data_IF_700835093656
#
_entry.id   IF_700835093656
#
_cell.length_a   1.000
_cell.length_b   1.000
_cell.length_c   1.000
_cell.angle_alpha   90.00
_cell.angle_beta   90.00
_cell.angle_gamma   90.00
#
_symmetry.space_group_name_H-M   'P 1'
#
loop_
_entity.id
_entity.type
_entity.pdbx_description
1 polymer ?
#
# COMPACT_ATOMS: atom_id res chain seq x y z
N UNK A 1 -18.63 53.85 26.64
CA UNK A 1 -17.44 53.34 26.20
C UNK A 1 -17.19 51.92 26.50
N UNK A 2 -17.86 51.05 27.33
CA UNK A 2 -17.72 49.33 27.22
C UNK A 2 -18.45 48.94 26.01
N UNK A 3 -19.45 49.23 25.68
CA UNK A 3 -20.85 49.00 24.76
C UNK A 3 -20.28 48.86 23.45
N UNK A 4 -19.51 49.85 23.05
CA UNK A 4 -19.06 50.38 21.21
C UNK A 4 -17.89 49.10 21.03
N UNK A 5 -17.04 48.73 22.25
CA UNK A 5 -15.89 48.33 22.11
C UNK A 5 -16.40 46.54 21.61
N UNK A 6 -17.34 46.29 22.84
CA UNK A 6 -17.69 44.66 22.55
C UNK A 6 -18.66 44.55 21.44
N UNK A 7 -19.13 45.37 20.83
CA UNK A 7 -19.86 45.36 19.18
C UNK A 7 -18.95 45.35 18.45
N UNK A 8 -17.57 46.43 18.25
CA UNK A 8 -16.45 46.09 17.48
C UNK A 8 -15.83 45.06 17.21
N UNK A 9 -15.24 43.93 18.68
CA UNK A 9 -14.96 42.88 18.57
C UNK A 9 -16.17 41.93 18.21
N UNK A 10 -17.09 41.78 18.31
CA UNK A 10 -18.16 40.45 17.97
C UNK A 10 -18.45 40.70 16.21
N UNK A 11 -18.76 42.16 15.70
CA UNK A 11 -18.61 42.63 14.42
C UNK A 11 -16.76 42.04 13.36
N UNK A 12 -15.69 41.86 14.27
CA UNK A 12 -14.11 41.41 13.80
C UNK A 12 -14.54 39.89 13.80
N UNK A 13 -15.18 39.54 14.92
CA UNK A 13 -15.09 37.79 15.12
C UNK A 13 -16.41 37.36 14.10
N UNK A 14 -17.29 38.09 13.66
CA UNK A 14 -18.69 37.40 12.77
C UNK A 14 -17.80 37.69 11.02
N UNK A 15 -16.91 38.65 11.22
CA UNK A 15 -16.13 39.19 9.72
C UNK A 15 -14.82 37.94 9.16
N UNK A 16 -14.53 37.26 10.53
CA UNK A 16 -13.75 35.94 10.25
C UNK A 16 -14.27 35.45 8.95
N UNK A 17 -13.67 35.28 7.84
CA UNK A 17 -13.80 34.35 6.12
C UNK A 17 -13.84 32.75 6.71
N UNK A 18 -14.96 32.10 7.34
CA UNK A 18 -15.20 30.81 7.49
C UNK A 18 -15.02 30.60 6.43
N UNK A 19 -13.21 29.85 5.70
CA UNK A 19 -13.70 29.16 4.36
C UNK A 19 -14.64 28.09 4.75
N UNK A 20 -15.77 27.94 3.60
CA UNK A 20 -16.73 27.30 3.14
C UNK A 20 -16.03 25.95 3.00
N UNK A 21 -16.47 24.93 4.11
CA UNK A 21 -15.88 23.73 3.13
C UNK A 21 -16.24 23.17 2.65
N UNK A 22 -16.23 22.95 1.28
CA UNK A 22 -16.62 22.32 0.15
C UNK A 22 -16.91 20.82 0.54
N UNK A 23 -18.32 20.49 1.72
CA UNK A 23 -18.68 19.10 1.25
C UNK A 23 -18.63 18.34 0.48
N UNK A 24 -19.51 18.93 -1.14
CA UNK A 24 -19.10 17.82 -1.94
C UNK A 24 -17.97 17.40 -2.55
N UNK A 25 -17.32 18.39 -2.66
CA UNK A 25 -15.56 17.86 -3.17
C UNK A 25 -14.79 16.86 -1.88
N UNK A 26 -15.19 17.19 -0.65
CA UNK A 26 -14.57 16.23 0.23
C UNK A 26 -15.11 14.93 0.04
N UNK A 27 -16.52 14.78 -0.21
CA UNK A 27 -17.39 13.48 -0.24
C UNK A 27 -16.94 12.97 -1.50
N UNK A 28 -16.68 13.64 -2.90
CA UNK A 28 -16.28 13.07 -4.29
C UNK A 28 -15.29 12.53 -4.07
N UNK A 29 -13.73 12.86 -3.57
CA UNK A 29 -12.27 12.39 -2.47
C UNK A 29 -12.64 11.40 -1.89
N UNK A 30 -13.34 11.10 -1.39
CA UNK A 30 -13.70 9.67 -0.36
C UNK A 30 -14.39 8.83 -1.35
N UNK A 31 -15.13 8.74 -2.15
CA UNK A 31 -15.69 8.04 -3.18
C UNK A 31 -14.46 7.78 -4.18
N UNK A 32 -13.80 8.30 -4.30
CA UNK A 32 -12.83 7.90 -5.17
C UNK A 32 -11.58 7.51 -4.70
N UNK A 33 -11.08 7.70 -3.29
CA UNK A 33 -10.29 7.05 -2.70
C UNK A 33 -10.51 5.66 -1.77
N UNK A 34 -12.34 5.57 -1.53
CA UNK A 34 -12.52 3.74 -1.36
C UNK A 34 -12.58 3.15 -3.14
N UNK A 35 -13.19 3.64 -4.03
CA UNK A 35 -12.77 2.87 -5.28
C UNK A 35 -11.15 2.65 -5.57
N UNK A 36 -10.65 3.33 -5.49
CA UNK A 36 -9.16 2.60 -5.22
C UNK A 36 -9.13 1.88 -4.59
N UNK A 37 -8.92 2.08 -3.09
CA UNK A 37 -9.00 1.45 -2.14
C UNK A 37 -9.03 -0.23 -2.90
N UNK A 38 -10.61 -0.29 -2.94
CA UNK A 38 -11.22 -1.63 -3.54
C UNK A 38 -11.07 -2.20 -4.77
N UNK A 39 -10.14 -1.20 -5.76
CA UNK A 39 -9.01 -1.68 -6.95
C UNK A 39 -8.25 -2.79 -6.40
N UNK A 40 -7.22 -1.83 -5.89
CA UNK A 40 -6.15 -2.25 -5.00
C UNK A 40 -6.37 -3.84 -3.99
N UNK A 41 -7.17 -3.90 -3.43
CA UNK A 41 -7.73 -5.18 -2.77
C UNK A 41 -7.95 -5.94 -3.98
N UNK A 42 -8.76 -5.60 -4.95
CA UNK A 42 -8.73 -6.84 -6.09
C UNK A 42 -7.49 -7.24 -6.78
N UNK A 43 -7.16 -6.19 -6.80
CA UNK A 43 -5.77 -6.56 -7.88
C UNK A 43 -4.71 -7.20 -6.92
N UNK A 44 -4.61 -6.89 -5.46
CA UNK A 44 -3.63 -8.00 -4.57
C UNK A 44 -4.54 -9.28 -4.39
N UNK A 45 -5.59 -9.42 -4.55
CA UNK A 45 -6.11 -10.77 -4.43
C UNK A 45 -6.03 -11.39 -6.14
N UNK A 46 -5.88 -10.83 -6.88
CA UNK A 46 -5.94 -11.33 -8.46
C UNK A 46 -4.28 -11.99 -8.98
N UNK A 47 -3.93 -11.03 -8.00
CA UNK A 47 -2.31 -11.32 -8.38
C UNK A 47 -1.75 -12.68 -7.71
N UNK A 48 -2.46 -13.65 -7.02
CA UNK A 48 -2.06 -14.70 -6.93
C UNK A 48 -3.11 -15.27 -7.68
N UNK A 49 -4.30 -15.24 -8.60
CA UNK A 49 -4.15 -16.27 -9.18
C UNK A 49 -3.83 -16.90 -10.07
N UNK A 50 -2.89 -16.40 -10.79
CA UNK A 50 -2.34 -16.78 -11.76
C UNK A 50 -1.00 -17.49 -11.55
N UNK A 51 -0.39 -16.77 -9.99
CA UNK A 51 0.62 -18.20 -9.29
C UNK A 51 -0.09 -19.55 -8.61
N UNK A 52 -1.20 -19.62 -8.55
CA UNK A 52 -2.10 -20.46 -8.24
C UNK A 52 -2.25 -21.55 -9.14
N UNK A 53 -2.49 -20.94 -10.34
CA UNK A 53 -3.09 -21.69 -11.57
C UNK A 53 -1.62 -22.26 -12.15
N UNK A 54 -0.46 -22.19 -12.06
CA UNK A 54 0.50 -22.38 -12.60
C UNK A 54 0.95 -23.52 -11.96
N UNK A 55 0.73 -23.32 -10.41
CA UNK A 55 1.66 -24.17 -9.30
C UNK A 55 0.26 -25.43 -9.38
N UNK A 56 -1.18 -25.08 -9.19
CA UNK A 56 -1.81 -26.45 -9.89
C UNK A 56 -1.77 -27.45 -11.59
N UNK A 57 -1.14 -26.51 -12.64
CA UNK A 57 -1.27 -27.16 -13.65
C UNK A 57 -0.13 -27.68 -13.82
N UNK A 58 1.20 -27.35 -13.60
CA UNK A 58 2.23 -27.98 -13.37
C UNK A 58 2.84 -28.76 -12.54
N UNK A 59 2.02 -29.36 -11.47
CA UNK A 59 2.43 -29.28 -10.35
C UNK A 59 3.16 -30.82 -10.37
N UNK A 60 2.53 -31.81 -11.22
CA UNK A 60 3.16 -33.01 -11.29
C UNK A 60 4.49 -32.84 -12.03
N UNK A 61 5.06 -31.84 -13.03
CA UNK A 61 6.07 -31.50 -14.01
C UNK A 61 7.11 -30.87 -12.80
N UNK A 62 6.87 -30.37 -11.94
CA UNK A 62 7.98 -29.69 -11.11
C UNK A 62 8.50 -30.92 -10.17
N UNK A 63 9.72 -30.05 -10.06
CA UNK A 63 11.17 -31.05 -8.83
C UNK A 63 10.79 -30.62 -7.76
N UNK A 64 10.76 -31.55 -6.68
CA UNK A 64 10.71 -31.53 -5.08
C UNK A 64 10.98 -30.84 -4.41
N UNK A 65 11.81 -30.13 -5.25
CA UNK A 65 12.70 -28.55 -4.71
C UNK A 65 11.89 -27.69 -4.95
N UNK A 66 11.35 -27.41 -5.97
CA UNK A 66 10.55 -26.10 -6.45
C UNK A 66 8.97 -26.43 -5.77
N UNK A 67 8.71 -27.29 -5.95
CA UNK A 67 7.58 -27.48 -4.77
C UNK A 67 7.51 -27.09 -3.43
N UNK A 68 8.46 -26.94 -2.75
CA UNK A 68 9.01 -27.21 -1.41
C UNK A 68 8.92 -25.62 -1.04
N UNK A 69 9.98 -25.13 -1.99
CA UNK A 69 9.66 -23.40 -1.95
C UNK A 69 8.70 -22.58 -2.72
N UNK A 70 8.23 -22.88 -3.48
CA UNK A 70 7.15 -22.48 -3.43
C UNK A 70 5.36 -22.73 -2.41
N UNK A 71 5.85 -23.94 -1.84
CA UNK A 71 5.29 -23.69 -0.70
C UNK A 71 5.70 -22.75 0.70
N UNK A 72 6.78 -23.18 0.59
CA UNK A 72 7.30 -21.71 1.86
C UNK A 72 6.74 -20.45 1.42
N UNK A 73 6.71 -19.92 0.23
CA UNK A 73 7.05 -18.50 -0.14
C UNK A 73 5.42 -18.20 -0.30
N UNK A 74 4.46 -19.50 -0.35
CA UNK A 74 2.96 -18.81 -0.37
C UNK A 74 2.74 -18.72 1.61
N UNK A 75 3.49 -19.49 2.10
CA UNK A 75 3.83 -19.84 3.55
C UNK A 75 4.05 -17.87 4.19
N UNK A 76 4.55 -17.85 3.42
CA UNK A 76 5.15 -15.99 4.35
C UNK A 76 4.15 -15.22 3.38
N UNK A 77 4.06 -15.02 2.04
CA UNK A 77 3.53 -14.05 1.31
C UNK A 77 1.79 -14.08 1.54
N UNK A 78 1.14 -15.32 2.07
CA UNK A 78 0.12 -15.08 2.66
C UNK A 78 -0.45 -14.36 3.81
N UNK A 79 0.19 -14.42 4.91
CA UNK A 79 0.45 -13.82 5.89
C UNK A 79 0.45 -12.43 5.70
N UNK A 80 1.56 -11.53 4.69
CA UNK A 80 1.73 -10.54 4.37
C UNK A 80 0.20 -10.12 3.37
N UNK A 81 -0.35 -11.08 2.76
CA UNK A 81 -1.40 -10.12 1.94
C UNK A 81 -2.88 -10.44 2.98
N UNK A 82 -3.03 -11.01 3.82
CA UNK A 82 -3.95 -10.77 4.76
C UNK A 82 -3.93 -9.44 5.37
N UNK A 83 -2.10 -9.23 5.98
CA UNK A 83 -2.24 -7.85 6.66
C UNK A 83 -2.33 -6.75 5.84
N UNK A 84 -1.93 -6.51 4.63
CA UNK A 84 -2.31 -5.74 3.84
C UNK A 84 -3.79 -5.41 3.65
N UNK A 85 -4.87 -6.06 2.78
CA UNK A 85 -5.71 -6.47 3.19
C UNK A 85 -6.47 -5.93 4.39
N UNK A 86 -6.35 -6.33 5.65
CA UNK A 86 -6.29 -5.86 6.69
C UNK A 86 -6.23 -3.92 7.26
N UNK A 87 -5.30 -3.59 6.80
CA UNK A 87 -4.97 -2.20 6.82
C UNK A 87 -5.91 -1.46 5.77
N UNK A 88 -6.12 -2.11 4.23
CA UNK A 88 -7.05 -1.68 3.60
C UNK A 88 -8.28 -1.78 3.81
N UNK A 89 -8.52 -2.58 4.28
CA UNK A 89 -10.41 -2.44 5.12
C UNK A 89 -10.88 -1.15 5.50
N UNK A 90 -9.91 -0.54 6.48
CA UNK A 90 -10.45 0.61 6.98
C UNK A 90 -10.95 2.12 6.08
N UNK A 91 -10.21 1.68 4.82
CA UNK A 91 -10.66 3.18 3.51
C UNK A 91 -11.36 2.13 3.04
N UNK A 92 -11.87 0.59 2.64
CA UNK A 92 -12.29 0.39 1.95
C UNK A 92 -13.98 0.48 2.19
N UNK A 93 -14.11 0.37 3.65
CA UNK A 93 -15.40 -0.40 4.20
C UNK A 93 -15.66 0.99 5.08
N UNK A 94 -15.02 2.42 5.45
CA UNK A 94 -15.51 3.16 6.44
C UNK A 94 -17.31 3.81 5.84
N UNK A 95 -18.09 4.00 6.72
CA UNK A 95 -18.94 4.75 6.29
C UNK A 95 -18.74 5.76 7.65
N UNK A 96 -18.87 6.76 6.95
CA UNK A 96 -18.51 8.22 7.70
C UNK A 96 -19.92 8.42 7.86
N UNK A 97 -20.35 8.35 9.53
CA UNK A 97 -21.65 8.52 10.47
C UNK A 97 -21.55 10.06 10.49
N UNK A 98 -20.57 10.80 11.27
CA UNK A 98 -20.05 12.10 11.72
C UNK A 98 -19.19 12.98 11.12
N UNK A 99 -18.88 14.20 11.49
CA UNK A 99 -17.36 14.92 10.94
C UNK A 99 -16.51 14.50 11.75
N UNK A 100 -16.46 14.82 13.34
CA UNK A 100 -15.66 14.19 14.10
C UNK A 100 -14.94 12.99 13.62
N UNK A 101 -15.94 11.60 13.39
CA UNK A 101 -15.42 10.05 13.04
C UNK A 101 -14.57 10.65 11.68
N UNK A 102 -14.92 11.76 11.00
CA UNK A 102 -14.12 12.10 9.64
C UNK A 102 -12.68 12.05 9.49
N UNK A 103 -11.93 12.74 10.65
CA UNK A 103 -10.23 13.10 10.50
C UNK A 103 -9.82 11.88 11.00
N UNK A 104 -10.56 11.15 12.20
CA UNK A 104 -9.75 9.76 12.44
C UNK A 104 -9.75 8.74 11.96
N UNK A 105 -11.09 8.91 10.83
CA UNK A 105 -11.13 7.76 9.58
C UNK A 105 -10.36 7.83 9.07
N UNK A 106 -9.63 9.55 8.13
CA UNK A 106 -8.49 9.84 7.66
C UNK A 106 -7.29 10.53 7.96
N UNK A 107 -6.88 10.31 8.86
CA UNK A 107 -5.82 10.18 9.91
C UNK A 107 -5.52 8.42 10.24
N UNK A 108 -6.13 7.79 10.00
CA UNK A 108 -6.46 6.15 10.76
C UNK A 108 -5.38 5.69 8.64
N UNK A 109 -6.49 6.39 7.92
CA UNK A 109 -5.98 5.79 6.68
C UNK A 109 -4.61 6.06 5.95
N UNK A 110 -4.57 6.97 6.46
CA UNK A 110 -2.73 7.48 6.12
C UNK A 110 -2.19 7.02 6.39
N UNK A 111 -2.02 6.65 7.86
CA UNK A 111 -1.30 5.80 8.92
C UNK A 111 -1.14 4.49 8.25
N UNK A 112 -2.42 3.53 7.82
CA UNK A 112 -2.03 2.62 7.28
C UNK A 112 -1.36 2.68 6.18
N UNK A 113 -2.07 3.39 5.07
CA UNK A 113 -0.53 3.79 3.89
C UNK A 113 0.35 3.72 4.12
N UNK A 114 0.76 4.82 4.71
CA UNK A 114 2.13 4.85 4.92
C UNK A 114 2.52 3.66 5.56
N UNK A 115 2.10 2.56 6.08
CA UNK A 115 2.62 1.53 6.27
C UNK A 115 2.31 0.02 5.49
N UNK A 116 1.35 0.49 3.91
CA UNK A 116 1.20 -0.51 3.25
C UNK A 116 2.63 -0.55 2.30
N UNK A 117 2.92 1.18 2.11
CA UNK A 117 3.86 1.54 1.54
C UNK A 117 5.25 0.53 1.67
N UNK A 118 5.27 1.36 2.93
CA UNK A 118 6.83 0.36 3.80
C UNK A 118 7.29 -1.09 3.29
N UNK A 119 5.62 -1.43 3.70
CA UNK A 119 5.60 -3.31 3.82
C UNK A 119 6.25 -3.72 1.87
N UNK A 120 5.59 -2.95 1.22
CA UNK A 120 5.74 -2.52 -0.56
C UNK A 120 7.05 -2.85 -0.77
N UNK A 121 7.49 -1.61 -0.54
CA UNK A 121 8.73 -1.34 -0.47
C UNK A 121 9.92 -1.98 0.03
N UNK A 122 9.77 -2.80 0.87
CA UNK A 122 10.66 -3.83 1.30
C UNK A 122 10.42 -5.11 0.98
N UNK A 123 9.25 -5.52 0.78
CA UNK A 123 8.88 -6.93 0.56
C UNK A 123 9.43 -6.98 -1.06
N UNK A 124 9.16 -6.09 -1.78
CA UNK A 124 10.07 -6.26 -3.30
C UNK A 124 11.26 -7.01 -3.46
N UNK A 125 12.81 -6.17 -2.38
CA UNK A 125 13.85 -6.99 -2.25
C UNK A 125 14.08 -8.43 -1.69
N UNK A 126 12.78 -9.16 -0.75
CA UNK A 126 13.00 -9.88 -0.18
C UNK A 126 12.43 -10.97 -0.85
N UNK A 127 11.68 -10.54 -1.77
CA UNK A 127 11.12 -11.65 -2.86
C UNK A 127 12.25 -11.60 -4.24
N UNK A 128 13.23 -10.37 -4.70
CA UNK A 128 13.93 -10.95 -5.12
C UNK A 128 15.16 -12.05 -4.40
N UNK A 129 15.74 -11.56 -3.02
CA UNK A 129 16.27 -12.49 -2.41
C UNK A 129 15.83 -14.01 -2.50
N UNK A 130 14.50 -14.33 -2.60
CA UNK A 130 13.97 -15.46 -2.46
C UNK A 130 14.51 -16.13 -3.81
N UNK A 131 13.58 -15.33 -5.53
CA UNK A 131 14.17 -15.98 -6.06
C UNK A 131 15.55 -16.10 -6.65
N UNK A 132 16.41 -15.78 -6.17
CA UNK A 132 17.80 -15.89 -6.35
C UNK A 132 18.36 -17.05 -5.69
N UNK A 133 17.88 -17.37 -4.30
CA UNK A 133 18.00 -18.36 -3.49
C UNK A 133 17.46 -19.42 -4.04
N UNK A 134 15.87 -19.16 -4.91
CA UNK A 134 15.29 -20.68 -5.85
C UNK A 134 16.56 -20.78 -6.71
N UNK A 135 16.88 -19.77 -7.22
CA UNK A 135 17.68 -20.21 -8.68
C UNK A 135 19.21 -20.85 -8.33
N UNK A 136 19.72 -20.59 -7.32
CA UNK A 136 20.62 -20.91 -6.64
C UNK A 136 20.49 -22.24 -6.46
N UNK A 137 19.50 -22.54 -5.47
CA UNK A 137 19.38 -24.09 -4.89
C UNK A 137 18.78 -24.89 -6.15
N UNK A 138 18.24 -24.62 -7.26
CA UNK A 138 18.00 -25.51 -8.35
C UNK A 138 19.26 -25.66 -9.44
N UNK A 139 19.91 -24.99 -9.59
CA UNK A 139 21.21 -24.93 -10.11
C UNK A 139 22.03 -25.94 -9.44
N UNK A 140 22.15 -26.09 -7.92
CA UNK A 140 23.24 -27.11 -7.08
C UNK A 140 22.40 -28.29 -7.31
N UNK A 141 21.31 -28.50 -7.02
CA UNK A 141 20.23 -29.80 -6.97
C UNK A 141 20.00 -30.34 -8.15
N UNK A 142 19.52 -29.49 -9.04
CA UNK A 142 18.49 -29.90 -10.34
C UNK A 142 19.41 -29.63 -11.93
N UNK A 143 20.65 -29.89 -11.67
CA UNK A 143 22.21 -29.91 -12.83
C UNK A 143 21.84 -28.92 -14.07
N UNK A 144 21.01 -27.81 -13.70
CA UNK A 144 21.08 -27.20 -14.65
C UNK A 144 21.56 -26.95 -15.56
N UNK A 145 21.51 -27.34 -17.16
CA UNK A 145 21.92 -26.73 -18.39
C UNK A 145 22.48 -25.33 -18.70
N UNK A 146 23.20 -24.84 -19.90
CA UNK A 146 24.19 -23.68 -19.66
C UNK A 146 22.95 -22.87 -20.84
N UNK A 147 22.32 -23.39 -21.25
CA UNK A 147 20.72 -21.94 -22.00
C UNK A 147 20.49 -22.41 -20.95
N UNK A 148 19.44 -22.76 -20.19
CA UNK A 148 18.45 -22.59 -19.27
C UNK A 148 19.06 -21.51 -17.87
N UNK A 149 20.93 -21.39 -17.75
CA UNK A 149 21.67 -20.64 -16.73
C UNK A 149 21.40 -18.97 -17.62
N UNK A 150 21.51 -18.70 -19.12
CA UNK A 150 21.07 -17.84 -19.57
C UNK A 150 20.17 -16.71 -19.47
N UNK A 151 18.63 -17.84 -19.88
CA UNK A 151 17.41 -17.48 -19.94
C UNK A 151 17.00 -17.15 -17.89
N UNK A 152 17.37 -17.93 -17.07
CA UNK A 152 16.99 -17.56 -15.71
C UNK A 152 17.93 -15.72 -15.34
N UNK A 153 19.15 -15.52 -16.01
CA UNK A 153 19.86 -14.43 -15.61
C UNK A 153 18.50 -13.59 -16.28
N UNK A 154 18.39 -13.68 -18.04
CA UNK A 154 17.27 -12.82 -18.04
C UNK A 154 15.96 -12.73 -17.18
N UNK A 155 15.70 -13.48 -16.72
CA UNK A 155 14.48 -13.30 -15.99
C UNK A 155 14.70 -13.06 -14.58
N UNK A 156 15.93 -12.83 -14.10
CA UNK A 156 16.58 -11.95 -12.95
C UNK A 156 16.57 -11.05 -13.40
N UNK A 157 17.63 -10.43 -14.30
CA UNK A 157 17.33 -8.75 -14.61
C UNK A 157 16.37 -8.04 -15.04
N UNK A 158 15.30 -8.80 -15.94
CA UNK A 158 14.29 -8.55 -15.85
C UNK A 158 13.28 -8.19 -14.51
N UNK A 159 13.41 -8.80 -13.99
CA UNK A 159 12.83 -9.31 -11.97
C UNK A 159 13.31 -8.19 -11.45
N UNK A 160 14.80 -7.86 -11.53
CA UNK A 160 15.43 -6.50 -10.97
C UNK A 160 14.71 -5.32 -11.02
N UNK A 161 15.16 -5.09 -12.46
CA UNK A 161 14.49 -3.90 -13.30
C UNK A 161 13.16 -3.48 -12.93
N UNK A 162 12.22 -4.27 -13.16
CA UNK A 162 10.75 -4.28 -12.71
C UNK A 162 10.65 -3.65 -11.02
N UNK A 163 11.05 -4.56 -10.32
CA UNK A 163 11.23 -4.50 -8.64
C UNK A 163 11.76 -3.28 -8.17
N UNK A 164 12.92 -2.34 -9.38
CA UNK A 164 13.32 -1.22 -8.72
C UNK A 164 12.80 0.12 -9.49
N UNK A 165 11.66 -0.12 -10.43
CA UNK A 165 11.16 1.11 -10.65
C UNK A 165 9.68 0.95 -9.59
N UNK A 166 9.30 -0.16 -9.17
CA UNK A 166 8.18 -0.77 -8.12
C UNK A 166 8.90 0.00 -6.60
N UNK A 167 9.91 -0.36 -6.19
CA UNK A 167 10.62 0.63 -5.14
C UNK A 167 10.45 1.72 -5.34
N UNK A 168 10.71 2.70 -6.40
CA UNK A 168 10.99 4.22 -6.59
C UNK A 168 9.48 4.54 -6.46
N UNK A 169 8.70 3.84 -7.19
CA UNK A 169 7.11 4.26 -7.31
C UNK A 169 6.58 4.14 -5.30
N UNK A 170 6.95 3.14 -4.66
CA UNK A 170 6.28 2.74 -3.07
C UNK A 170 7.14 3.69 -2.26
N UNK A 171 8.48 4.23 -2.97
CA UNK A 171 9.12 5.19 -1.81
C UNK A 171 8.72 6.36 -1.90
N UNK A 172 8.40 6.68 -3.51
CA UNK A 172 7.34 8.28 -3.37
C UNK A 172 5.93 8.15 -2.52
N UNK A 173 5.39 7.10 -2.70
CA UNK A 173 3.92 6.83 -2.35
C UNK A 173 4.52 6.70 -0.67
N UNK A 174 4.98 6.42 -0.04
CA UNK A 174 5.58 6.59 1.41
C UNK A 174 5.81 8.00 1.98
N UNK A 175 6.53 8.94 0.56
CA UNK A 175 6.89 10.14 1.53
C UNK A 175 5.72 11.23 1.24
N UNK A 176 5.16 11.22 0.24
CA UNK A 176 3.67 11.84 0.08
C UNK A 176 2.39 11.46 1.08
N UNK A 177 2.90 10.12 1.49
CA UNK A 177 1.49 10.18 2.60
C UNK A 177 2.32 10.32 3.93
N UNK A 178 3.59 10.22 4.16
CA UNK A 178 4.27 11.25 5.62
C UNK A 178 3.83 12.29 5.29
N UNK A 179 4.24 13.30 4.28
CA UNK A 179 4.14 15.07 4.26
C UNK A 179 2.36 15.47 4.46
N UNK A 180 1.58 14.27 3.96
CA UNK A 180 0.03 14.29 4.71
C UNK A 180 -0.19 13.86 6.37
N UNK A 181 0.60 12.84 6.81
CA UNK A 181 0.36 12.92 8.24
C UNK A 181 1.16 14.10 8.78
N UNK A 182 2.21 14.70 8.39
CA UNK A 182 2.96 15.57 9.18
C UNK A 182 1.85 17.13 9.04
N UNK A 183 1.25 17.18 7.80
CA UNK A 183 0.55 18.58 8.02
C UNK A 183 -0.80 18.11 8.86
N UNK A 184 -1.06 17.26 8.43
CA UNK A 184 -2.80 16.77 10.18
C UNK A 184 -2.26 17.09 10.94
N UNK A 185 -0.34 16.85 11.73
CA UNK A 185 -0.38 17.20 13.06
C UNK A 185 -0.26 18.93 13.09
N UNK A 186 0.08 19.39 11.87
CA UNK A 186 0.85 20.74 12.56
C UNK A 186 -0.50 21.53 12.64
N UNK A 187 -1.50 21.20 11.76
CA UNK A 187 -2.87 21.64 11.56
C UNK A 187 -3.95 21.40 13.23
N UNK A 188 -3.65 20.43 13.45
CA UNK A 188 -3.90 20.52 14.90
C UNK A 188 -3.19 20.88 16.03
N UNK A 189 -1.87 20.74 15.73
CA UNK A 189 -1.49 21.65 16.94
C UNK A 189 -1.53 23.35 16.93
N UNK A 190 -1.63 23.72 15.79
CA UNK A 190 -2.18 25.63 15.96
C UNK A 190 -3.58 25.83 15.98
N UNK A 191 -4.27 24.68 16.75
CA UNK A 191 -5.75 24.46 17.06
C UNK A 191 -5.92 24.71 18.69
N UNK A 192 -4.41 24.89 19.48
CA UNK A 192 -4.64 24.83 20.82
C UNK A 192 -3.13 25.53 21.34
#
# INVERSE_FOLDING_TARGET
>A
MSEQVHTELSSLWQAQTVNDIDLAAVKQGFMSQRKKQRLYMAVDIGAFIPALFLLYHFWSELSFTVKAVNLTVGVIALPLLIYQLWLRRVAAFSRNVSTLDHLDVLTKQIKNNVRIAIITKHSTWISMVLVMLTMALQYVVDDVSTSKLSFMFGVLAATAFIMGVWYIWAAKREQRFRRQLDGLKTMRSSQY
#
